data_IF_198888742388
#
_entry.id   IF_198888742388
#
_cell.length_a   1.000
_cell.length_b   1.000
_cell.length_c   1.000
_cell.angle_alpha   90.00
_cell.angle_beta   90.00
_cell.angle_gamma   90.00
#
_symmetry.space_group_name_H-M   'P 1'
#
loop_
_entity.id
_entity.type
_entity.pdbx_description
1 polymer ?
#
# COMPACT_ATOMS: atom_id res chain seq x y z
N UNK A 1 19.86 -63.30 -42.90
CA UNK A 1 19.50 -63.04 -41.52
C UNK A 1 19.40 -61.24 -41.55
N UNK A 2 18.30 -61.14 -40.61
CA UNK A 2 18.66 -59.47 -40.29
C UNK A 2 19.35 -58.81 -39.61
N UNK A 3 19.48 -57.65 -40.19
CA UNK A 3 20.35 -57.21 -39.03
C UNK A 3 19.92 -56.14 -37.78
N UNK A 4 19.86 -56.73 -36.39
CA UNK A 4 20.21 -55.92 -35.28
C UNK A 4 20.62 -54.78 -35.52
N UNK A 5 19.06 -53.67 -35.36
CA UNK A 5 20.00 -52.46 -34.88
C UNK A 5 19.33 -51.50 -33.43
N UNK A 6 20.28 -51.22 -32.60
CA UNK A 6 20.58 -50.51 -31.58
C UNK A 6 20.72 -49.24 -31.31
N UNK A 7 19.42 -48.62 -30.73
CA UNK A 7 19.21 -47.00 -30.66
C UNK A 7 19.16 -46.76 -29.47
N UNK A 8 19.70 -45.59 -28.85
CA UNK A 8 20.04 -44.67 -27.80
C UNK A 8 19.09 -44.22 -27.26
N UNK A 9 17.90 -44.20 -26.52
CA UNK A 9 17.07 -43.40 -26.04
C UNK A 9 17.54 -42.20 -24.82
N UNK A 10 17.21 -41.05 -24.36
CA UNK A 10 16.70 -40.32 -23.83
C UNK A 10 15.83 -39.99 -23.03
N UNK A 11 15.47 -40.55 -21.69
CA UNK A 11 14.35 -40.69 -20.45
C UNK A 11 14.75 -39.43 -19.82
N UNK A 12 13.59 -38.59 -19.64
CA UNK A 12 13.59 -37.88 -18.23
C UNK A 12 12.48 -37.80 -17.51
N UNK A 13 12.91 -37.75 -16.43
CA UNK A 13 11.44 -38.31 -15.48
C UNK A 13 11.47 -36.78 -14.89
N UNK A 14 10.15 -36.72 -14.21
CA UNK A 14 9.45 -36.02 -14.11
C UNK A 14 8.57 -35.90 -12.73
N UNK A 15 8.68 -35.25 -11.51
CA UNK A 15 7.70 -35.24 -10.35
C UNK A 15 6.96 -34.29 -10.66
N UNK A 16 6.03 -34.85 -10.40
CA UNK A 16 4.63 -34.04 -10.47
C UNK A 16 4.72 -32.74 -9.58
N UNK A 17 4.17 -31.52 -10.19
CA UNK A 17 3.73 -30.18 -9.96
C UNK A 17 3.70 -30.30 -8.84
N UNK A 18 4.12 -29.54 -8.00
CA UNK A 18 3.24 -28.93 -6.16
C UNK A 18 2.27 -27.37 -6.73
N UNK A 19 1.50 -27.84 -5.73
CA UNK A 19 0.69 -26.15 -5.71
C UNK A 19 1.45 -25.10 -5.55
N UNK A 20 1.34 -24.03 -6.15
CA UNK A 20 2.20 -22.85 -6.31
C UNK A 20 2.04 -22.33 -5.15
N UNK A 21 2.92 -21.20 -5.02
CA UNK A 21 2.57 -19.96 -3.41
C UNK A 21 2.49 -18.62 -4.56
N UNK A 22 1.60 -18.14 -3.85
CA UNK A 22 1.49 -16.71 -4.81
C UNK A 22 1.70 -15.50 -3.58
N UNK A 23 2.67 -14.85 -3.37
CA UNK A 23 2.75 -13.44 -2.86
C UNK A 23 2.52 -12.09 -3.43
N UNK A 24 1.50 -11.73 -2.52
CA UNK A 24 1.01 -9.80 -2.96
C UNK A 24 1.89 -9.22 -2.64
N UNK A 25 2.46 -8.28 -3.36
CA UNK A 25 3.24 -7.06 -2.79
C UNK A 25 2.30 -6.06 -3.15
N UNK A 26 2.10 -4.67 -2.19
CA UNK A 26 1.70 -3.63 -2.86
C UNK A 26 2.29 -2.55 -3.06
N UNK A 27 2.87 -1.70 -4.46
CA UNK A 27 3.66 -0.80 -4.34
C UNK A 27 3.48 0.21 -3.42
N UNK A 28 4.10 0.89 -2.91
CA UNK A 28 4.13 2.16 -1.53
C UNK A 28 3.62 3.43 -2.50
N UNK A 29 2.96 4.14 -2.11
CA UNK A 29 2.29 5.48 -2.76
C UNK A 29 3.30 6.58 -3.10
N UNK A 30 4.03 6.97 -3.80
CA UNK A 30 4.96 7.81 -4.07
C UNK A 30 4.76 9.64 -3.61
N UNK A 31 5.24 10.46 -3.47
CA UNK A 31 5.04 11.51 -2.80
C UNK A 31 3.92 12.49 -3.74
N UNK A 32 3.42 12.06 -5.10
CA UNK A 32 2.35 12.62 -5.44
C UNK A 32 1.12 12.50 -4.87
N UNK A 33 -0.25 12.98 -5.59
CA UNK A 33 -1.76 12.81 -5.28
C UNK A 33 -1.93 11.09 -5.17
N UNK A 34 -3.05 10.92 -4.27
CA UNK A 34 -2.91 9.27 -4.10
C UNK A 34 -3.43 8.62 -5.72
N UNK A 35 -2.45 7.49 -5.72
CA UNK A 35 -2.96 7.23 -7.06
C UNK A 35 -4.43 6.36 -7.22
N UNK A 36 -5.08 6.72 -8.59
CA UNK A 36 -6.45 6.89 -8.63
C UNK A 36 -6.25 4.79 -8.71
N UNK A 37 -5.48 4.20 -8.86
CA UNK A 37 -5.39 2.82 -8.83
C UNK A 37 -4.17 2.48 -8.19
N UNK A 38 -4.36 1.24 -7.27
CA UNK A 38 -3.41 0.15 -6.50
C UNK A 38 -2.54 -0.58 -7.73
N UNK A 39 -1.01 -0.05 -7.32
CA UNK A 39 0.05 -0.85 -8.02
C UNK A 39 0.70 -1.95 -7.34
N UNK A 40 0.21 -2.87 -8.02
CA UNK A 40 0.18 -4.65 -7.49
C UNK A 40 1.46 -5.57 -8.05
N UNK A 41 2.56 -6.07 -7.55
CA UNK A 41 3.48 -7.06 -8.04
C UNK A 41 3.02 -8.54 -7.48
N UNK A 42 2.71 -9.48 -8.27
CA UNK A 42 2.47 -10.22 -8.04
C UNK A 42 3.92 -11.22 -8.09
N UNK A 43 4.04 -12.41 -6.74
CA UNK A 43 5.28 -13.63 -7.14
C UNK A 43 4.76 -14.81 -7.34
N UNK A 44 4.88 -15.83 -8.01
CA UNK A 44 4.50 -17.37 -7.47
C UNK A 44 5.64 -17.93 -7.63
N UNK A 45 6.34 -19.39 -6.81
CA UNK A 45 6.64 -19.52 -6.72
C UNK A 45 5.88 -21.27 -6.42
N UNK A 46 6.89 -22.75 -6.97
CA UNK A 46 6.81 -23.74 -6.62
C UNK A 46 7.82 -24.45 -5.56
N UNK A 47 7.14 -25.21 -4.23
CA UNK A 47 8.03 -25.60 -3.42
C UNK A 47 8.96 -26.78 -4.21
N UNK A 48 9.94 -26.78 -3.85
CA UNK A 48 11.29 -28.28 -3.84
C UNK A 48 11.13 -29.03 -5.51
N UNK A 49 11.06 -27.80 -6.64
CA UNK A 49 10.82 -28.33 -7.96
C UNK A 49 11.77 -27.17 -9.12
N UNK A 50 12.05 -28.01 -10.15
CA UNK A 50 13.32 -27.07 -11.13
C UNK A 50 12.28 -27.70 -12.41
N UNK A 51 12.56 -26.80 -13.39
CA UNK A 51 12.45 -27.41 -14.67
C UNK A 51 10.99 -27.17 -14.93
N UNK A 52 10.13 -25.94 -14.62
CA UNK A 52 8.45 -25.74 -14.76
C UNK A 52 8.69 -24.39 -15.40
N UNK A 53 7.30 -24.39 -15.73
CA UNK A 53 6.67 -22.83 -16.76
C UNK A 53 5.99 -22.53 -15.72
N UNK A 54 6.13 -20.97 -15.67
CA UNK A 54 5.18 -19.99 -14.95
C UNK A 54 4.77 -19.39 -16.00
N UNK A 55 3.30 -19.36 -16.13
CA UNK A 55 2.42 -18.30 -16.43
C UNK A 55 1.16 -17.61 -15.77
N UNK A 56 0.49 -16.34 -15.97
CA UNK A 56 -0.18 -16.05 -15.14
C UNK A 56 -1.76 -16.23 -15.92
N UNK A 57 -2.64 -16.08 -15.26
CA UNK A 57 -4.21 -16.07 -15.86
C UNK A 57 -4.52 -15.06 -15.38
N UNK A 58 -5.23 -13.92 -15.58
CA UNK A 58 -6.41 -13.26 -15.05
C UNK A 58 -8.11 -14.04 -15.50
N UNK A 59 -8.36 -14.26 -14.22
CA UNK A 59 -9.61 -14.35 -14.09
C UNK A 59 -10.92 -13.49 -13.93
N UNK A 60 -11.53 -12.95 -15.03
CA UNK A 60 -12.45 -11.99 -14.89
C UNK A 60 -13.58 -12.52 -14.21
N UNK A 61 -14.92 -11.74 -13.79
CA UNK A 61 -16.25 -11.45 -14.13
C UNK A 61 -17.07 -12.52 -15.03
N UNK A 62 -17.15 -14.16 -15.39
CA UNK A 62 -18.04 -14.23 -16.24
C UNK A 62 -19.03 -14.10 -16.94
N UNK A 63 -18.97 -12.63 -17.84
CA UNK A 63 -19.92 -12.51 -18.40
C UNK A 63 -20.18 -13.76 -19.55
N UNK A 64 -21.65 -13.89 -19.81
CA UNK A 64 -22.15 -14.73 -20.36
C UNK A 64 -21.63 -14.95 -21.77
N UNK A 65 -21.17 -15.98 -22.27
CA UNK A 65 -21.05 -16.24 -23.51
C UNK A 65 -19.45 -16.42 -24.55
N UNK A 66 -18.66 -15.07 -24.08
CA UNK A 66 -17.20 -14.92 -24.02
C UNK A 66 -16.10 -15.27 -23.20
N UNK A 67 -15.63 -16.50 -23.64
CA UNK A 67 -14.23 -17.24 -22.78
C UNK A 67 -13.61 -15.83 -22.14
N UNK A 68 -13.13 -15.48 -21.14
CA UNK A 68 -12.58 -14.29 -20.80
C UNK A 68 -10.85 -14.48 -21.68
N UNK A 69 -10.75 -13.98 -22.92
CA UNK A 69 -8.94 -14.09 -23.41
C UNK A 69 -8.50 -13.84 -22.40
N UNK A 70 -7.69 -15.40 -21.69
CA UNK A 70 -6.45 -15.07 -20.77
C UNK A 70 -5.18 -14.07 -21.01
N UNK A 71 -5.25 -13.26 -20.56
CA UNK A 71 -4.39 -12.41 -21.18
C UNK A 71 -2.75 -13.22 -20.34
N UNK A 72 -2.59 -14.20 -20.37
CA UNK A 72 -1.22 -15.31 -20.67
C UNK A 72 -0.17 -14.39 -20.64
N UNK A 73 0.69 -13.98 -19.51
CA UNK A 73 1.80 -13.45 -19.00
C UNK A 73 2.91 -14.57 -18.82
N UNK A 74 3.89 -14.75 -19.30
CA UNK A 74 5.07 -15.39 -18.96
C UNK A 74 5.59 -15.11 -17.88
N UNK A 75 6.18 -16.09 -17.10
CA UNK A 75 7.06 -15.94 -15.99
C UNK A 75 6.17 -15.74 -14.67
N UNK A 76 7.31 -15.83 -13.60
CA UNK A 76 7.34 -15.90 -11.98
C UNK A 76 6.77 -14.81 -11.21
N UNK A 77 6.49 -13.49 -12.17
CA UNK A 77 6.05 -12.40 -11.70
C UNK A 77 5.00 -11.44 -12.49
N UNK A 78 4.64 -11.24 -12.01
CA UNK A 78 3.16 -10.29 -12.57
C UNK A 78 2.83 -8.79 -12.02
N UNK A 79 3.10 -7.64 -12.57
CA UNK A 79 2.79 -6.45 -12.41
C UNK A 79 1.32 -5.96 -12.81
N UNK A 80 0.51 -5.39 -12.12
CA UNK A 80 -0.82 -5.01 -12.49
C UNK A 80 -0.98 -3.76 -11.31
N UNK A 81 -2.01 -2.98 -12.00
CA UNK A 81 -2.47 -1.71 -11.76
C UNK A 81 -4.38 -2.26 -12.11
N UNK A 82 -5.15 -2.20 -10.25
CA UNK A 82 -6.16 -2.26 -10.11
C UNK A 82 -7.14 -1.05 -9.80
N UNK A 83 -8.13 -1.13 -10.49
CA UNK A 83 -9.00 -0.21 -9.69
C UNK A 83 -10.18 0.07 -9.42
N UNK A 84 -10.78 0.71 -8.96
CA UNK A 84 -12.35 0.35 -7.95
C UNK A 84 -13.21 -0.88 -8.69
N UNK A 85 -13.47 -0.92 -9.91
CA UNK A 85 -13.92 -1.90 -10.77
C UNK A 85 -13.36 -3.43 -10.34
N UNK A 86 -12.40 -3.58 -10.06
CA UNK A 86 -11.06 -4.74 -10.08
C UNK A 86 -11.55 -5.60 -8.69
N UNK A 87 -12.41 -5.39 -8.19
CA UNK A 87 -12.89 -6.10 -6.51
C UNK A 87 -12.98 -7.71 -6.99
N UNK A 88 -13.69 -7.97 -7.29
CA UNK A 88 -13.51 -9.38 -7.95
C UNK A 88 -12.82 -9.67 -8.82
N UNK A 89 -12.05 -9.04 -9.13
CA UNK A 89 -10.85 -9.73 -10.34
C UNK A 89 -9.87 -11.00 -9.81
N UNK A 90 -9.64 -11.80 -10.01
CA UNK A 90 -9.11 -13.02 -9.55
C UNK A 90 -7.76 -13.12 -10.20
N UNK A 91 -6.18 -13.52 -10.25
CA UNK A 91 -5.38 -14.39 -10.55
C UNK A 91 -4.69 -15.23 -10.61
N UNK A 92 -4.98 -16.34 -11.37
CA UNK A 92 -4.19 -17.70 -11.04
C UNK A 92 -2.68 -17.63 -12.01
N UNK A 93 -1.92 -18.10 -11.00
CA UNK A 93 -0.63 -18.66 -11.16
C UNK A 93 -0.55 -19.95 -11.57
N UNK A 94 -0.34 -19.91 -12.91
CA UNK A 94 -0.03 -21.42 -13.50
C UNK A 94 1.40 -21.88 -13.43
N UNK A 95 1.71 -23.37 -12.49
CA UNK A 95 2.88 -23.51 -12.76
C UNK A 95 3.01 -25.39 -13.50
N UNK A 96 3.61 -25.63 -14.37
CA UNK A 96 3.36 -27.12 -15.48
C UNK A 96 4.77 -27.33 -15.94
N UNK A 97 4.89 -28.74 -15.90
CA UNK A 97 5.71 -29.60 -16.56
C UNK A 97 5.34 -30.57 -17.95
N UNK A 98 6.17 -30.98 -17.91
CA UNK A 98 5.70 -31.60 -19.96
C UNK A 98 4.59 -32.72 -19.03
N UNK A 99 4.56 -33.53 -18.02
CA UNK A 99 3.64 -34.41 -17.30
C UNK A 99 2.58 -33.82 -16.80
N UNK A 100 2.64 -32.91 -16.04
CA UNK A 100 1.46 -32.54 -14.96
C UNK A 100 1.63 -30.41 -14.56
N UNK A 101 0.18 -30.13 -14.24
CA UNK A 101 0.11 -29.01 -13.97
C UNK A 101 -0.20 -28.73 -12.63
N UNK A 102 -0.35 -27.58 -12.00
CA UNK A 102 -1.10 -27.03 -10.73
C UNK A 102 -1.10 -25.34 -10.76
N UNK A 103 -2.20 -25.12 -9.73
CA UNK A 103 -2.66 -23.27 -9.91
C UNK A 103 -2.67 -23.01 -8.86
N UNK A 104 -2.56 -21.66 -8.08
CA UNK A 104 -2.83 -21.00 -7.04
C UNK A 104 -3.73 -19.45 -7.93
N UNK A 105 -4.75 -19.14 -7.07
CA UNK A 105 -5.43 -18.07 -7.42
C UNK A 105 -5.77 -17.08 -5.83
N UNK A 106 -5.40 -16.17 -6.25
CA UNK A 106 -5.55 -14.88 -5.52
C UNK A 106 -6.68 -13.74 -6.00
N UNK A 107 -7.23 -13.08 -5.17
CA UNK A 107 -7.77 -11.89 -5.25
C UNK A 107 -7.00 -10.35 -4.80
N UNK A 108 -6.45 -9.63 -5.22
CA UNK A 108 -5.10 -8.91 -4.65
C UNK A 108 -5.74 -7.88 -4.46
N UNK A 109 -7.00 -7.30 -4.63
CA UNK A 109 -7.69 -6.33 -4.04
C UNK A 109 -8.00 -5.53 -2.74
N UNK A 110 -7.56 -7.09 -2.16
CA UNK A 110 -8.23 -7.00 -0.39
C UNK A 110 -6.91 -6.03 0.13
N UNK A 111 -5.56 -6.57 -0.72
CA UNK A 111 -4.78 -6.25 0.17
C UNK A 111 -4.23 -4.80 -0.01
N UNK A 112 -5.08 -4.18 -1.27
CA UNK A 112 -4.95 -2.61 -1.60
C UNK A 112 -5.86 -2.08 -0.32
N UNK A 113 -6.94 -2.44 0.16
CA UNK A 113 -8.03 -1.82 1.07
C UNK A 113 -7.37 -2.08 2.30
N UNK A 114 -6.49 -2.99 2.78
CA UNK A 114 -5.74 -2.95 4.36
C UNK A 114 -4.25 -2.29 4.03
N UNK A 115 -3.62 -1.90 2.82
CA UNK A 115 -2.78 -0.79 3.35
C UNK A 115 -3.11 0.46 3.08
N UNK A 116 -4.46 0.73 2.56
CA UNK A 116 -4.88 2.17 2.39
C UNK A 116 -5.65 2.69 4.00
N UNK A 117 -5.99 1.58 4.08
CA UNK A 117 -6.52 1.64 5.47
C UNK A 117 -5.73 2.01 7.08
N UNK A 118 -4.20 1.05 6.67
CA UNK A 118 -2.95 1.81 7.81
C UNK A 118 -2.49 3.09 7.40
N UNK A 119 -2.33 3.63 6.08
CA UNK A 119 -1.83 4.94 6.40
C UNK A 119 -2.38 5.79 6.59
N UNK A 120 -3.72 5.61 6.67
CA UNK A 120 -5.02 6.49 7.50
C UNK A 120 -5.03 6.74 9.19
N UNK A 121 -5.02 5.23 9.48
CA UNK A 121 -4.70 4.90 10.81
C UNK A 121 -3.39 5.35 11.52
N UNK A 122 -2.08 5.69 10.54
CA UNK A 122 -0.69 5.92 11.45
C UNK A 122 -0.75 7.46 11.19
N UNK A 123 -1.05 7.74 9.88
CA UNK A 123 -1.94 9.28 10.40
C UNK A 123 -2.42 10.17 11.14
N UNK A 124 -3.55 9.27 11.59
CA UNK A 124 -4.54 9.71 12.78
C UNK A 124 -4.15 9.55 13.90
N UNK A 125 -3.38 8.73 14.04
CA UNK A 125 -2.06 8.49 15.61
C UNK A 125 -1.02 9.77 15.69
N UNK A 126 -0.60 10.39 14.35
CA UNK A 126 0.52 11.12 14.91
C UNK A 126 -0.51 12.46 15.16
N UNK A 127 -1.81 13.01 13.97
CA UNK A 127 -2.34 13.97 14.38
C UNK A 127 -3.15 14.48 15.74
N UNK A 128 -3.71 13.61 15.49
CA UNK A 128 -4.53 13.86 17.34
C UNK A 128 -3.12 14.20 18.68
N UNK A 129 -2.71 13.80 19.01
CA UNK A 129 -1.72 13.63 19.66
C UNK A 129 -0.77 15.28 19.69
N UNK A 130 -0.71 15.62 17.91
CA UNK A 130 0.02 16.63 17.90
C UNK A 130 -1.02 18.10 17.70
N UNK A 131 -2.34 17.87 17.45
CA UNK A 131 -3.28 18.73 17.63
C UNK A 131 -3.74 18.89 19.28
N UNK A 132 -3.77 18.13 20.31
CA UNK A 132 -3.80 18.06 21.54
C UNK A 132 -2.72 18.93 22.50
N UNK A 133 -1.46 18.44 22.20
CA UNK A 133 -0.63 19.27 22.24
C UNK A 133 -0.47 20.97 22.17
N UNK A 134 -0.92 20.95 21.13
CA UNK A 134 -0.74 22.28 20.37
C UNK A 134 -1.88 23.13 21.21
N UNK A 135 -2.98 22.45 21.33
CA UNK A 135 -4.31 23.17 21.87
C UNK A 135 -4.00 23.37 23.51
N UNK A 136 -3.65 22.40 24.04
CA UNK A 136 -2.97 22.75 25.57
C UNK A 136 -2.01 23.89 25.79
N UNK A 137 -1.17 24.22 24.72
CA UNK A 137 0.09 24.80 24.98
C UNK A 137 -0.50 26.38 24.43
N UNK A 138 -1.72 26.43 23.52
CA UNK A 138 -2.47 27.62 23.76
C UNK A 138 -3.35 28.27 24.83
N UNK A 139 -3.61 27.13 25.47
CA UNK A 139 -4.40 27.32 26.83
C UNK A 139 -3.82 27.93 27.68
N UNK A 140 -2.32 27.54 27.68
CA UNK A 140 -1.61 27.66 28.40
C UNK A 140 -0.82 28.96 28.79
N UNK A 141 -0.58 29.34 27.71
CA UNK A 141 0.28 30.88 27.01
C UNK A 141 -0.86 31.55 27.17
N UNK A 142 -2.30 31.44 26.60
CA UNK A 142 -3.11 32.51 26.64
C UNK A 142 -3.56 33.04 28.60
N UNK A 143 -3.83 31.72 29.64
CA UNK A 143 -3.93 31.28 31.18
C UNK A 143 -2.67 32.33 31.18
N UNK A 144 -1.30 32.58 30.78
CA UNK A 144 -0.11 33.21 31.81
C UNK A 144 -0.08 34.53 31.08
N UNK A 145 -0.48 35.02 29.62
CA UNK A 145 -0.62 35.98 29.70
C UNK A 145 -1.87 36.64 30.42
N UNK A 146 -2.97 36.07 30.45
CA UNK A 146 -4.35 36.71 30.95
C UNK A 146 -4.23 37.08 32.59
N UNK A 147 -3.39 36.63 33.59
CA UNK A 147 -2.84 36.41 34.95
C UNK A 147 -1.66 37.34 34.86
N UNK A 148 -0.85 37.30 33.77
CA UNK A 148 0.19 38.16 33.88
C UNK A 148 0.25 39.66 33.47
N UNK A 149 -0.52 40.09 32.57
CA UNK A 149 -1.32 41.45 32.23
C UNK A 149 -2.19 41.93 33.36
N UNK A 150 -3.13 41.36 34.22
CA UNK A 150 -3.32 41.96 35.72
C UNK A 150 -2.20 42.27 36.35
N UNK A 151 -0.72 42.49 36.31
CA UNK A 151 -0.03 42.86 36.91
C UNK A 151 0.59 44.42 36.62
N UNK A 152 0.25 44.73 35.33
CA UNK A 152 0.80 45.88 34.37
C UNK A 152 -0.12 46.30 34.31
N UNK A 153 -1.40 46.58 34.68
CA UNK A 153 -2.56 47.42 34.36
C UNK A 153 -2.82 48.58 36.01
N UNK A 154 -1.64 48.64 36.60
CA UNK A 154 -1.47 49.27 38.03
C UNK A 154 -0.34 50.83 38.48
N UNK A 155 0.07 50.88 37.02
CA UNK A 155 0.77 52.01 37.18
C UNK A 155 0.96 53.13 35.54
N UNK A 156 0.65 54.05 36.73
CA UNK A 156 0.47 55.67 35.97
C UNK A 156 -1.11 55.61 35.08
N UNK A 157 -1.59 56.13 35.94
CA UNK A 157 -2.37 57.24 35.63
C UNK A 157 -2.91 58.07 36.97
N UNK A 158 -2.91 59.28 36.48
CA UNK A 158 -3.33 60.73 37.23
C UNK A 158 -2.22 60.97 38.09
N UNK A 159 -1.76 62.42 38.28
CA UNK A 159 -1.84 63.41 39.31
C UNK A 159 -1.47 64.44 38.36
N UNK A 160 -2.43 65.30 38.34
CA UNK A 160 -2.46 66.57 37.59
C UNK A 160 -2.68 67.70 38.92
N UNK A 161 -1.82 68.65 38.95
CA UNK A 161 -1.88 70.15 38.95
C UNK A 161 -2.84 70.70 39.61
N UNK A 162 -2.45 71.76 40.84
CA UNK A 162 -2.24 72.85 40.32
C UNK A 162 -0.90 73.15 41.69
N UNK A 163 -1.22 74.88 41.58
CA UNK A 163 -0.05 75.88 41.89
C UNK A 163 1.52 76.12 42.06
N UNK A 164 2.11 77.50 42.00
CA UNK A 164 1.31 78.58 41.35
C UNK A 164 2.85 79.73 41.50
N UNK A 165 2.60 80.90 40.60
CA UNK A 165 3.58 81.91 39.84
C UNK A 165 5.42 81.41 39.64
N UNK A 166 6.08 82.12 39.38
CA UNK A 166 5.96 83.27 38.69
C UNK A 166 7.12 83.81 37.60
N UNK A 167 6.99 84.81 37.06
CA UNK A 167 8.08 85.40 35.53
C UNK A 167 9.45 85.88 36.47
N UNK A 168 10.58 85.71 35.12
CA UNK A 168 11.30 86.87 35.65
C UNK A 168 12.36 86.72 34.56
N UNK A 169 13.08 87.18 33.66
CA UNK A 169 14.26 87.70 32.40
C UNK A 169 14.49 86.52 32.15
#
# INVERSE_FOLDING_TARGET
>A
GGRACTRVLQLKVYDSVPRPVVQVFIAAPGDAHPPKTCQVFLSCWAPNISDITYSWRREGPTDFGIEPSGLFTDGQALRVSLGPGDKSVAYSCIVSNPVSWDLATVTPWESCLREAGKSYRDVLLVVLPVSLLLTLAGLLSAWHSYYSGKKHKNVCADRVVPETESSLV
#
